data_IF_855203258459
#
_entry.id   IF_855203258459
#
_cell.length_a   1.000
_cell.length_b   1.000
_cell.length_c   1.000
_cell.angle_alpha   90.00
_cell.angle_beta   90.00
_cell.angle_gamma   90.00
#
_symmetry.space_group_name_H-M   'P 1'
#
loop_
_entity.id
_entity.type
_entity.pdbx_description
1 polymer ?
#
# COMPACT_ATOMS: atom_id res chain seq x y z
N UNK A 1 -21.50 -13.59 7.57
CA UNK A 1 -20.31 -13.50 8.06
C UNK A 1 -19.88 -14.63 8.60
N UNK A 2 -18.50 -15.05 7.20
CA UNK A 2 -18.00 -16.25 7.42
C UNK A 2 -16.49 -15.20 8.42
N UNK A 3 -16.58 -16.08 9.75
CA UNK A 3 -14.94 -15.61 10.21
C UNK A 3 -14.07 -16.76 9.28
N UNK A 4 -13.52 -15.78 8.52
CA UNK A 4 -11.80 -16.87 8.43
C UNK A 4 -10.96 -16.74 9.30
N UNK A 5 -11.30 -17.68 10.50
CA UNK A 5 -10.04 -17.75 10.94
C UNK A 5 -8.90 -18.33 10.65
N UNK A 6 -7.81 -17.41 10.28
CA UNK A 6 -6.76 -17.88 9.95
C UNK A 6 -6.57 -19.15 10.77
N UNK A 7 -6.23 -20.15 9.56
CA UNK A 7 -6.35 -21.40 9.91
C UNK A 7 -4.60 -21.92 10.68
N UNK A 8 -4.16 -22.53 12.06
CA UNK A 8 -2.97 -22.74 12.65
C UNK A 8 -2.25 -23.45 11.54
N UNK A 9 -2.67 -24.02 10.22
CA UNK A 9 -2.17 -25.08 9.60
C UNK A 9 -1.97 -24.24 8.31
N UNK A 10 -1.03 -24.40 7.26
CA UNK A 10 -0.89 -24.37 6.02
C UNK A 10 -1.99 -25.43 5.40
N UNK A 11 -2.06 -24.48 4.12
CA UNK A 11 -3.05 -25.23 2.96
C UNK A 11 -2.14 -25.14 1.62
N UNK A 12 -2.54 -25.67 0.67
CA UNK A 12 -2.64 -25.81 -0.56
C UNK A 12 -2.92 -24.59 -1.05
N UNK A 13 -1.76 -23.92 -2.00
CA UNK A 13 -1.87 -21.81 -2.47
C UNK A 13 -1.61 -20.90 -1.30
N UNK A 14 -1.76 -21.98 -0.19
CA UNK A 14 -1.06 -20.43 0.76
C UNK A 14 0.18 -19.99 0.81
N UNK A 15 0.19 -18.34 0.54
CA UNK A 15 1.37 -17.67 0.60
C UNK A 15 2.12 -17.81 1.76
N UNK A 16 3.55 -18.74 1.81
CA UNK A 16 4.29 -18.53 3.16
C UNK A 16 5.55 -17.85 2.79
N UNK A 17 6.04 -16.89 4.22
CA UNK A 17 7.31 -16.51 3.79
C UNK A 17 7.84 -17.58 4.43
N UNK A 18 9.34 -18.13 4.32
CA UNK A 18 10.03 -18.83 4.61
C UNK A 18 11.01 -17.62 5.22
N UNK A 19 11.82 -18.35 6.31
CA UNK A 19 13.13 -17.03 6.69
C UNK A 19 14.00 -18.05 7.47
N UNK A 20 14.77 -18.02 6.53
CA UNK A 20 16.72 -18.70 7.63
C UNK A 20 17.35 -18.06 8.76
N UNK A 21 18.13 -18.58 9.05
CA UNK A 21 18.93 -18.14 10.70
C UNK A 21 19.45 -16.85 10.58
N UNK A 22 20.28 -16.36 9.02
CA UNK A 22 20.27 -15.14 8.85
C UNK A 22 19.04 -13.72 8.29
N UNK A 23 17.75 -14.24 8.63
CA UNK A 23 16.53 -13.69 8.62
C UNK A 23 16.61 -13.26 7.18
N UNK A 24 16.93 -14.11 6.31
CA UNK A 24 16.68 -14.11 4.73
C UNK A 24 15.58 -14.42 4.50
N UNK A 25 14.68 -14.13 3.30
CA UNK A 25 13.82 -13.68 3.35
C UNK A 25 12.93 -14.65 1.89
N UNK A 26 11.99 -15.45 2.08
CA UNK A 26 11.80 -16.50 0.48
C UNK A 26 10.03 -16.39 1.07
N UNK A 27 9.34 -15.78 -0.28
CA UNK A 27 8.23 -15.74 -0.65
C UNK A 27 7.75 -16.63 -1.25
N UNK A 28 7.13 -17.81 -1.27
CA UNK A 28 6.54 -18.86 -1.90
C UNK A 28 5.34 -19.21 -1.65
N UNK A 29 4.54 -19.66 -2.72
CA UNK A 29 2.97 -20.40 -2.93
C UNK A 29 3.03 -21.64 -3.06
N UNK A 30 2.50 -22.17 -1.90
CA UNK A 30 2.58 -23.80 -1.81
C UNK A 30 1.69 -24.09 -3.04
N UNK A 31 1.87 -25.05 -3.54
CA UNK A 31 1.48 -26.44 -4.37
C UNK A 31 1.99 -27.95 -4.07
N UNK A 32 1.41 -28.84 -4.06
CA UNK A 32 1.74 -29.90 -4.10
C UNK A 32 2.35 -30.79 -5.30
N UNK A 33 3.53 -31.27 -4.64
CA UNK A 33 4.89 -32.06 -5.02
C UNK A 33 5.54 -30.89 -5.67
N UNK A 34 5.13 -29.51 -5.40
CA UNK A 34 6.53 -28.79 -5.72
C UNK A 34 8.06 -28.61 -4.67
N UNK A 35 8.95 -28.11 -5.25
CA UNK A 35 9.62 -28.20 -4.53
C UNK A 35 10.43 -26.51 -4.41
N UNK A 36 10.87 -26.35 -3.32
CA UNK A 36 11.37 -24.82 -2.61
C UNK A 36 13.34 -24.95 -3.05
N UNK A 37 13.62 -24.88 -3.87
CA UNK A 37 15.41 -24.30 -3.95
C UNK A 37 15.58 -23.36 -3.59
N UNK A 38 16.68 -23.16 -3.21
CA UNK A 38 17.82 -22.33 -2.54
C UNK A 38 19.14 -22.71 -2.33
N UNK A 39 20.09 -21.99 -1.94
CA UNK A 39 21.42 -22.61 -1.65
C UNK A 39 21.23 -23.27 -0.37
N UNK A 40 20.56 -23.22 0.52
CA UNK A 40 20.17 -24.12 2.02
C UNK A 40 20.03 -25.36 1.76
N UNK A 41 19.54 -25.78 0.05
CA UNK A 41 18.89 -26.88 -0.31
C UNK A 41 17.65 -27.03 -0.83
N UNK A 42 16.86 -28.52 -0.53
CA UNK A 42 15.78 -28.33 -1.41
C UNK A 42 14.90 -28.48 -0.24
N UNK A 43 13.60 -27.76 -0.01
CA UNK A 43 12.50 -27.89 0.92
C UNK A 43 10.99 -28.52 -0.16
N UNK A 44 10.16 -29.48 0.47
CA UNK A 44 9.36 -30.16 -0.28
C UNK A 44 7.98 -29.35 0.35
N UNK A 45 7.29 -29.14 -0.44
CA UNK A 45 5.83 -28.00 -0.21
C UNK A 45 5.03 -28.40 0.68
N UNK A 46 4.90 -30.63 0.34
CA UNK A 46 4.32 -30.90 1.28
C UNK A 46 4.67 -31.59 2.64
N UNK A 47 5.76 -30.99 2.46
CA UNK A 47 6.70 -30.70 4.67
C UNK A 47 5.44 -29.64 5.40
N UNK A 48 5.32 -28.98 4.15
CA UNK A 48 4.46 -27.77 5.08
C UNK A 48 3.14 -27.75 4.82
N UNK A 49 2.71 -28.42 4.16
CA UNK A 49 1.27 -28.33 3.71
C UNK A 49 0.38 -29.27 4.63
N UNK A 50 -0.41 -28.73 5.43
CA UNK A 50 -1.22 -29.45 6.74
C UNK A 50 0.08 -29.39 7.64
N UNK A 51 0.67 -28.75 7.83
CA UNK A 51 1.46 -28.12 9.04
C UNK A 51 1.66 -27.40 9.66
N UNK A 52 2.10 -26.99 10.75
CA UNK A 52 1.88 -25.89 11.59
C UNK A 52 2.47 -24.45 11.69
N UNK A 53 1.61 -23.22 11.05
CA UNK A 53 2.21 -21.66 10.58
C UNK A 53 2.80 -21.65 11.59
N UNK A 54 4.24 -21.39 11.53
CA UNK A 54 5.15 -20.64 12.90
C UNK A 54 6.28 -21.77 12.44
N UNK A 55 5.90 -23.39 12.14
CA UNK A 55 6.40 -24.67 11.87
C UNK A 55 8.44 -24.34 11.72
N UNK A 56 8.94 -25.48 12.27
CA UNK A 56 10.39 -25.26 11.59
C UNK A 56 10.56 -26.81 11.18
N UNK A 57 11.13 -26.01 9.36
CA UNK A 57 10.87 -27.23 8.56
C UNK A 57 12.87 -27.21 7.88
N UNK A 58 12.73 -28.38 7.89
CA UNK A 58 14.07 -28.65 7.80
C UNK A 58 14.60 -29.24 5.78
N UNK A 59 15.50 -28.49 5.29
CA UNK A 59 15.99 -29.36 3.85
C UNK A 59 16.57 -30.22 4.00
N UNK A 60 16.65 -30.48 2.78
CA UNK A 60 17.62 -32.16 2.17
C UNK A 60 18.99 -31.64 3.18
N UNK A 61 19.40 -30.79 2.89
CA UNK A 61 20.87 -30.60 3.65
C UNK A 61 20.85 -30.10 5.44
N UNK A 62 20.21 -30.23 5.63
CA UNK A 62 19.68 -30.46 7.23
C UNK A 62 19.74 -29.12 7.52
N UNK A 63 19.39 -27.77 6.61
CA UNK A 63 19.00 -26.31 6.91
C UNK A 63 17.88 -26.37 7.81
N UNK A 64 17.46 -25.18 8.48
CA UNK A 64 16.44 -25.18 9.19
C UNK A 64 15.91 -23.91 8.89
N UNK A 65 14.39 -23.68 8.14
CA UNK A 65 13.52 -22.35 7.50
C UNK A 65 12.62 -22.13 8.89
N UNK A 66 12.48 -21.19 9.28
CA UNK A 66 11.04 -21.06 9.75
C UNK A 66 9.50 -20.54 9.02
N UNK A 67 8.88 -21.22 8.65
CA UNK A 67 7.49 -20.73 7.72
C UNK A 67 6.53 -20.03 8.68
N UNK A 68 6.28 -19.13 8.21
CA UNK A 68 4.87 -17.58 8.24
C UNK A 68 4.38 -17.61 7.24
N UNK A 69 2.81 -17.16 7.70
CA UNK A 69 2.01 -16.01 7.11
C UNK A 69 2.67 -14.93 6.46
N UNK A 70 3.12 -14.51 5.26
CA UNK A 70 3.48 -13.21 5.25
C UNK A 70 2.63 -12.34 6.23
N UNK A 71 3.30 -11.32 6.71
CA UNK A 71 2.28 -9.97 6.39
C UNK A 71 2.34 -8.84 5.36
N UNK A 72 1.04 -8.08 5.37
CA UNK A 72 1.30 -7.05 3.92
C UNK A 72 2.42 -6.11 3.82
N UNK A 73 3.59 -5.65 4.77
CA UNK A 73 4.89 -5.23 4.76
C UNK A 73 5.65 -6.17 4.38
N UNK A 74 5.70 -7.66 5.00
CA UNK A 74 6.70 -8.73 3.72
C UNK A 74 5.95 -8.68 2.40
N UNK A 75 5.01 -8.86 2.50
CA UNK A 75 4.03 -9.12 0.82
C UNK A 75 5.01 -7.99 -0.40
N UNK A 76 4.40 -6.57 0.36
CA UNK A 76 5.05 -5.73 -0.48
C UNK A 76 6.09 -5.41 -0.48
N UNK A 77 7.42 -6.12 0.19
CA UNK A 77 8.61 -6.11 0.33
C UNK A 77 9.32 -6.94 -1.04
N UNK A 78 8.77 -8.00 -0.84
CA UNK A 78 9.11 -9.50 -1.52
C UNK A 78 8.22 -9.56 -2.84
N UNK A 79 7.20 -9.25 -2.91
CA UNK A 79 6.45 -9.56 -4.46
C UNK A 79 7.26 -9.34 -5.26
N UNK A 80 6.86 -9.69 -6.62
CA UNK A 80 7.15 -9.78 -7.86
C UNK A 80 6.74 -8.02 -8.45
N UNK A 81 7.81 -6.68 -8.21
CA UNK A 81 7.98 -5.65 -8.55
C UNK A 81 7.96 -5.45 -10.02
N UNK A 82 7.47 -4.23 -10.59
CA UNK A 82 7.83 -3.78 -11.77
C UNK A 82 8.35 -2.29 -11.40
N UNK A 83 7.63 -1.03 -11.17
CA UNK A 83 7.29 0.17 -10.81
C UNK A 83 8.06 0.07 -9.54
N UNK A 84 8.85 1.00 -9.12
CA UNK A 84 8.81 1.65 -7.07
C UNK A 84 7.65 1.37 -6.29
N UNK A 85 7.63 0.78 -5.71
CA UNK A 85 6.75 0.91 -4.60
C UNK A 85 6.61 1.69 -3.34
N UNK A 86 5.04 1.98 -3.15
CA UNK A 86 5.01 2.21 -1.99
C UNK A 86 5.46 1.84 -0.87
N UNK A 87 6.73 1.99 0.24
CA UNK A 87 7.05 1.47 1.15
C UNK A 87 5.90 1.19 2.34
N UNK A 88 6.07 0.15 3.02
CA UNK A 88 5.13 -0.39 4.06
C UNK A 88 4.69 0.67 5.10
N UNK A 89 5.95 1.36 5.96
CA UNK A 89 6.33 2.70 6.57
C UNK A 89 4.86 3.53 5.89
N UNK A 90 5.16 4.09 4.37
CA UNK A 90 4.48 5.17 3.48
C UNK A 90 3.01 4.97 3.53
N UNK A 91 2.57 3.39 3.94
CA UNK A 91 1.14 2.80 3.10
C UNK A 91 0.55 2.75 4.53
N UNK A 92 1.68 2.43 5.97
CA UNK A 92 0.26 3.17 6.88
C UNK A 92 -0.01 4.38 7.29
N UNK A 93 0.70 5.12 6.95
CA UNK A 93 0.51 7.02 7.04
C UNK A 93 -0.31 7.01 6.11
N UNK A 94 -0.10 6.76 5.09
CA UNK A 94 -1.73 6.82 3.84
C UNK A 94 -2.97 6.63 4.48
N UNK A 95 -2.75 5.55 4.59
CA UNK A 95 -4.26 5.17 5.56
C UNK A 95 -4.71 5.72 6.45
N UNK A 96 -3.99 6.06 7.63
CA UNK A 96 -4.38 6.80 8.24
C UNK A 96 -4.00 8.29 8.63
N UNK A 97 -3.71 9.29 7.69
CA UNK A 97 -3.51 10.75 7.20
C UNK A 97 -4.78 10.50 6.46
N UNK A 98 -5.17 9.88 5.82
CA UNK A 98 -6.34 10.21 4.42
C UNK A 98 -7.40 9.42 5.22
N UNK A 99 -6.77 8.75 6.50
CA UNK A 99 -8.60 8.57 7.64
C UNK A 99 -9.35 8.07 6.45
N UNK A 100 -8.55 6.95 6.05
CA UNK A 100 -9.55 5.41 5.07
C UNK A 100 -10.23 4.55 6.06
N UNK A 101 -11.47 4.38 6.25
CA UNK A 101 -12.31 4.24 6.78
C UNK A 101 -12.90 3.03 6.43
N UNK A 102 -13.49 1.94 7.03
CA UNK A 102 -14.18 0.97 6.32
C UNK A 102 -15.49 1.53 6.21
N UNK A 103 -15.89 1.25 4.96
CA UNK A 103 -17.23 1.55 4.21
C UNK A 103 -16.64 2.72 3.03
N UNK A 104 -15.78 3.40 3.46
CA UNK A 104 -15.39 4.38 2.48
C UNK A 104 -14.77 4.03 0.84
N UNK A 105 -15.65 5.53 0.25
CA UNK A 105 -15.33 5.46 -1.28
C UNK A 105 -13.74 6.31 -1.59
N UNK A 106 -13.22 5.20 -2.21
CA UNK A 106 -11.58 5.90 -1.98
C UNK A 106 -11.31 5.67 -3.90
N UNK A 107 -10.73 7.05 -4.51
CA UNK A 107 -9.67 6.90 -6.07
C UNK A 107 -8.61 6.84 -5.57
N UNK A 108 -7.82 5.48 -6.24
CA UNK A 108 -6.73 5.90 -6.32
C UNK A 108 -5.89 6.22 -7.62
N UNK A 109 -4.58 6.79 -7.71
CA UNK A 109 -4.39 6.62 -9.38
C UNK A 109 -2.79 6.33 -8.79
N UNK A 110 -2.19 5.28 -10.17
CA UNK A 110 -1.02 4.74 -10.32
C UNK A 110 -1.37 3.50 -9.23
N UNK A 111 -1.78 2.86 -9.63
CA UNK A 111 -2.04 1.23 -9.29
C UNK A 111 -0.69 0.25 -9.64
N UNK A 112 0.16 0.94 -10.37
CA UNK A 112 1.60 0.19 -10.01
C UNK A 112 1.94 -1.18 -10.17
N UNK A 113 2.44 -1.55 -8.62
CA UNK A 113 2.74 -3.31 -8.40
C UNK A 113 1.15 -3.84 -7.81
N UNK A 114 0.35 -2.76 -7.44
CA UNK A 114 -1.23 -3.56 -6.46
C UNK A 114 -1.04 -3.07 -4.97
N UNK A 115 0.67 -2.95 -4.79
CA UNK A 115 0.41 -2.40 -2.67
C UNK A 115 -0.14 -1.69 -2.30
N UNK A 116 -0.33 -0.63 -3.17
CA UNK A 116 -0.95 0.48 -2.33
C UNK A 116 -2.74 0.44 -2.59
N UNK A 117 -2.91 -0.02 -3.80
CA UNK A 117 -4.39 -1.00 -3.36
C UNK A 117 -4.52 -1.59 -2.51
N UNK A 118 -3.99 -3.19 -2.53
CA UNK A 118 -3.77 -3.87 -1.20
C UNK A 118 -4.05 -3.12 0.16
N UNK A 119 -3.22 -2.05 0.84
CA UNK A 119 -3.50 -1.06 1.74
C UNK A 119 -4.63 -0.62 1.73
N UNK A 120 -5.64 -0.32 0.64
CA UNK A 120 -6.62 0.46 1.04
C UNK A 120 -7.70 -0.57 1.07
N UNK A 121 -7.63 -1.54 -0.06
CA UNK A 121 -8.78 -2.44 0.00
C UNK A 121 -8.89 -2.99 1.34
N UNK A 122 -7.77 -2.99 2.33
CA UNK A 122 -7.88 -3.56 3.52
C UNK A 122 -8.29 -2.10 4.75
N UNK A 123 -8.21 -1.49 4.27
CA UNK A 123 -8.43 -0.56 5.20
C UNK A 123 -10.44 -0.31 5.23
N UNK A 124 -10.36 -0.05 3.75
CA UNK A 124 -12.05 -0.11 3.62
C UNK A 124 -13.12 -1.28 3.78
N UNK A 125 -12.14 -2.17 3.77
CA UNK A 125 -13.01 -3.03 3.78
C UNK A 125 -14.48 -3.87 3.03
N UNK A 126 -15.22 -4.58 2.95
CA UNK A 126 -15.94 -5.11 2.29
C UNK A 126 -17.01 -4.53 1.65
N UNK A 127 -17.40 -3.46 2.74
CA UNK A 127 -18.41 -2.34 2.58
C UNK A 127 -18.06 -1.19 1.99
N UNK A 128 -16.97 -0.93 1.85
CA UNK A 128 -16.36 -0.06 1.06
C UNK A 128 -16.01 0.11 -0.71
N UNK A 129 -15.28 0.74 -1.27
CA UNK A 129 -15.14 0.59 -2.26
C UNK A 129 -13.55 1.24 -2.89
N UNK A 130 -12.72 0.80 -3.96
CA UNK A 130 -11.83 1.13 -4.27
C UNK A 130 -11.72 1.29 -6.08
N UNK A 131 -11.64 2.15 -6.47
CA UNK A 131 -11.45 2.54 -7.87
C UNK A 131 -9.81 3.36 -8.04
N UNK A 132 -9.05 2.34 -9.07
CA UNK A 132 -7.76 2.79 -9.09
C UNK A 132 -7.32 2.74 -10.56
N UNK A 133 -6.85 3.73 -10.79
CA UNK A 133 -6.69 4.53 -11.94
C UNK A 133 -5.25 3.90 -12.53
N UNK A 134 -5.07 3.21 -13.75
CA UNK A 134 -3.33 3.44 -14.39
C UNK A 134 -3.48 3.51 -16.05
N UNK A 135 -2.48 3.83 -16.39
CA UNK A 135 -2.55 4.77 -17.64
C UNK A 135 -1.31 3.63 -18.88
N UNK A 136 -1.12 2.58 -17.71
CA UNK A 136 -0.13 1.95 -18.46
C UNK A 136 -0.36 0.39 -18.76
N UNK A 137 -1.40 -0.28 -19.77
CA UNK A 137 -2.21 -1.24 -19.90
C UNK A 137 -1.58 -2.50 -18.99
N UNK A 138 -0.24 -2.50 -19.52
CA UNK A 138 0.85 -3.30 -19.49
C UNK A 138 1.10 -4.06 -18.04
N UNK A 139 0.96 -2.87 -17.40
CA UNK A 139 1.26 -3.31 -15.81
C UNK A 139 0.05 -4.12 -14.85
N UNK A 140 -1.39 -3.50 -15.34
CA UNK A 140 -2.67 -4.36 -14.46
C UNK A 140 -2.77 -5.91 -14.37
N UNK A 141 -2.44 -6.59 -15.52
CA UNK A 141 -2.63 -8.16 -15.61
C UNK A 141 -1.26 -8.40 -14.34
N UNK A 142 -0.31 -7.71 -13.69
CA UNK A 142 0.56 -8.06 -12.76
C UNK A 142 0.36 -7.61 -11.58
N UNK A 143 -0.33 -6.49 -11.55
CA UNK A 143 -1.01 -5.98 -10.46
C UNK A 143 -2.13 -6.95 -9.76
N UNK A 144 -2.55 -7.16 -10.46
CA UNK A 144 -4.21 -7.93 -10.32
C UNK A 144 -3.65 -9.09 -9.72
N UNK A 145 -2.72 -9.93 -10.19
CA UNK A 145 -2.13 -11.41 -9.71
C UNK A 145 -1.67 -11.14 -8.53
N UNK A 146 -0.76 -10.19 -7.89
CA UNK A 146 -0.35 -9.79 -6.67
C UNK A 146 -1.55 -9.19 -5.73
N UNK A 147 -2.19 -8.63 -6.19
CA UNK A 147 -3.83 -8.47 -5.06
C UNK A 147 -4.21 -9.67 -5.02
N UNK A 148 -4.56 -10.68 -5.89
CA UNK A 148 -5.83 -11.75 -5.91
C UNK A 148 -4.90 -12.75 -4.62
N UNK A 149 -3.77 -12.79 -4.73
CA UNK A 149 -2.40 -13.39 -4.00
C UNK A 149 -2.73 -13.15 -2.37
N UNK A 150 -3.19 -12.00 -1.81
CA UNK A 150 -3.53 -11.74 -0.89
C UNK A 150 -5.17 -11.44 -0.52
N UNK A 151 -5.87 -11.06 -1.55
CA UNK A 151 -7.29 -10.68 -0.84
C UNK A 151 -7.82 -11.25 -2.47
N UNK A 152 -8.05 -12.33 -2.79
CA UNK A 152 -8.50 -13.51 -3.72
C UNK A 152 -10.05 -12.62 -4.20
N UNK A 153 -10.31 -12.48 -5.38
CA UNK A 153 -11.49 -11.53 -5.89
C UNK A 153 -12.21 -10.91 -5.27
N UNK A 154 -11.44 -9.47 -4.92
CA UNK A 154 -12.14 -8.61 -4.18
C UNK A 154 -12.75 -7.85 -5.29
N UNK A 155 -14.24 -7.97 -4.68
CA UNK A 155 -15.65 -7.27 -5.68
C UNK A 155 -16.06 -6.16 -5.08
N UNK A 156 -14.80 -5.41 -4.37
CA UNK A 156 -14.87 -3.74 -4.14
C UNK A 156 -13.98 -3.21 -4.68
N UNK A 157 -12.74 -3.66 -5.26
CA UNK A 157 -12.16 -3.39 -6.48
C UNK A 157 -12.80 -3.39 -7.58
N UNK A 158 -12.26 -1.78 -8.34
CA UNK A 158 -12.20 -1.20 -9.73
C UNK A 158 -11.27 -0.82 -10.67
N UNK A 159 -10.88 -1.64 -11.53
CA UNK A 159 -9.63 -1.13 -12.11
C UNK A 159 -9.86 -0.06 -13.57
N UNK A 160 -9.56 0.81 -13.55
CA UNK A 160 -9.75 1.23 -14.67
C UNK A 160 -8.63 1.72 -15.69
N UNK A 161 -8.49 1.54 -16.49
CA UNK A 161 -7.43 2.31 -17.91
C UNK A 161 -8.14 3.24 -17.70
N UNK A 162 -6.84 4.34 -17.49
CA UNK A 162 -7.03 5.94 -17.78
C UNK A 162 -6.27 6.86 -17.57
N UNK A 163 -6.29 7.87 -17.70
CA UNK A 163 -5.65 8.95 -17.29
C UNK A 163 -6.26 9.99 -16.10
N UNK A 164 -5.92 9.89 -14.92
CA UNK A 164 -6.25 10.94 -14.51
C UNK A 164 -6.18 12.46 -14.37
N UNK A 165 -5.50 12.69 -15.29
CA UNK A 165 -5.36 13.76 -15.74
C UNK A 165 -6.29 14.74 -16.74
N UNK A 166 -7.02 14.00 -17.09
CA UNK A 166 -8.12 13.79 -17.79
C UNK A 166 -9.41 14.34 -17.28
N UNK A 167 -9.39 14.16 -16.00
CA UNK A 167 -10.14 14.41 -15.01
C UNK A 167 -11.27 12.62 -14.61
N UNK A 168 -11.94 13.06 -13.49
CA UNK A 168 -12.70 12.31 -13.04
C UNK A 168 -14.40 11.82 -13.27
N UNK A 169 -14.79 10.72 -13.62
CA UNK A 169 -16.14 11.04 -14.01
C UNK A 169 -17.74 10.80 -12.88
N UNK A 170 -16.71 10.01 -11.62
CA UNK A 170 -17.16 10.09 -10.19
C UNK A 170 -17.31 10.58 -9.76
N UNK A 171 -18.40 11.11 -8.43
CA UNK A 171 -18.39 11.93 -7.59
C UNK A 171 -19.11 11.27 -6.45
N UNK A 172 -18.59 12.55 -5.55
CA UNK A 172 -19.20 11.98 -3.95
C UNK A 172 -17.99 11.34 -3.25
N UNK A 173 -16.91 11.21 -3.81
CA UNK A 173 -16.11 9.91 -3.07
C UNK A 173 -15.00 10.38 -2.15
N UNK A 174 -14.98 9.87 -1.14
CA UNK A 174 -14.62 9.96 0.16
C UNK A 174 -12.90 10.57 0.36
N UNK A 175 -12.41 9.60 -0.55
CA UNK A 175 -10.41 9.76 -0.40
C UNK A 175 -10.01 9.45 -1.69
N UNK A 176 -9.23 10.50 -1.98
CA UNK A 176 -8.31 10.41 -3.22
C UNK A 176 -6.78 10.31 -3.07
N UNK A 177 -6.18 8.89 -3.27
CA UNK A 177 -4.82 8.51 -3.34
C UNK A 177 -4.26 8.97 -4.45
N UNK A 178 -3.09 9.84 -5.01
CA UNK A 178 -2.25 10.02 -6.14
C UNK A 178 -0.64 9.58 -5.77
N UNK A 179 -0.82 8.48 -6.32
CA UNK A 179 1.08 7.82 -6.30
C UNK A 179 1.10 8.37 -8.01
N UNK A 180 1.70 9.50 -8.52
CA UNK A 180 1.61 9.70 -10.10
C UNK A 180 2.56 10.83 -9.91
N UNK A 181 3.28 10.86 -11.50
CA UNK A 181 4.45 11.63 -11.06
C UNK A 181 3.92 13.36 -11.25
N UNK A 182 2.83 13.92 -11.51
CA UNK A 182 2.77 15.42 -12.18
C UNK A 182 1.20 15.08 -11.17
N UNK A 183 0.90 15.16 -9.83
CA UNK A 183 -0.17 14.97 -9.10
C UNK A 183 -1.01 16.45 -9.50
N UNK A 184 -0.01 17.68 -9.40
CA UNK A 184 -1.04 19.17 -9.41
C UNK A 184 -1.65 19.02 -10.75
N UNK A 185 -1.68 17.99 -12.11
CA UNK A 185 -2.56 18.34 -12.99
C UNK A 185 -3.53 17.58 -12.67
N UNK A 186 -4.18 16.59 -11.45
CA UNK A 186 -5.08 15.99 -11.16
C UNK A 186 -5.88 16.75 -9.91
N UNK A 187 -5.64 18.09 -9.56
CA UNK A 187 -5.93 19.38 -8.68
C UNK A 187 -7.22 19.33 -9.42
N UNK A 188 -7.90 20.03 -10.04
CA UNK A 188 -9.22 20.25 -10.88
C UNK A 188 -10.12 19.22 -10.59
N UNK A 189 -10.29 17.81 -11.37
CA UNK A 189 -10.47 16.75 -11.25
C UNK A 189 -11.20 16.10 -10.27
N UNK A 190 -9.56 15.62 -9.36
CA UNK A 190 -9.72 15.21 -7.45
C UNK A 190 -10.68 16.29 -6.89
N UNK A 191 -10.56 17.85 -7.47
CA UNK A 191 -12.01 18.80 -6.28
C UNK A 191 -13.23 18.30 -6.78
N UNK A 192 -13.65 18.42 -8.48
CA UNK A 192 -14.94 17.69 -8.48
C UNK A 192 -15.22 16.53 -7.92
N UNK A 193 -14.27 15.16 -7.62
CA UNK A 193 -15.08 13.98 -7.35
C UNK A 193 -15.10 13.83 -5.83
N UNK A 194 -14.17 14.45 -5.17
CA UNK A 194 -14.35 14.39 -3.73
C UNK A 194 -15.58 15.35 -3.31
N UNK A 195 -16.43 14.58 -2.28
CA UNK A 195 -17.26 14.94 -1.47
C UNK A 195 -16.38 16.43 -0.06
N UNK A 196 -17.47 17.42 0.54
CA UNK A 196 -17.03 18.41 0.93
C UNK A 196 -16.30 17.41 2.29
N UNK A 197 -15.31 17.89 2.97
CA UNK A 197 -14.32 17.55 4.18
C UNK A 197 -14.14 16.16 3.47
N UNK A 198 -13.97 15.98 2.20
CA UNK A 198 -12.94 14.57 1.52
C UNK A 198 -11.78 15.13 1.49
N UNK A 199 -10.75 14.08 1.65
CA UNK A 199 -9.17 13.72 1.34
C UNK A 199 -8.68 14.04 0.16
N UNK A 200 -7.19 14.75 0.01
CA UNK A 200 -7.05 14.40 -1.13
C UNK A 200 -5.21 13.47 0.14
N UNK A 201 -4.77 13.00 -0.29
CA UNK A 201 -3.33 12.45 -0.01
C UNK A 201 -2.66 12.29 -1.57
N UNK A 202 -1.18 12.94 -1.59
CA UNK A 202 -0.61 12.62 -2.98
C UNK A 202 0.62 11.96 -1.96
N UNK A 203 1.35 10.45 -2.83
CA UNK A 203 2.59 10.07 -2.51
C UNK A 203 4.28 10.79 -3.69
N UNK A 204 4.89 11.73 -3.12
CA UNK A 204 5.46 12.59 -4.10
C UNK A 204 7.22 12.07 -3.71
N UNK A 205 7.72 11.40 -4.52
CA UNK A 205 8.95 11.24 -4.39
C UNK A 205 10.09 12.36 -4.00
N UNK A 206 9.60 13.52 -4.57
CA UNK A 206 10.68 14.78 -4.30
C UNK A 206 9.77 16.34 -4.20
N UNK A 207 10.89 16.97 -3.31
CA UNK A 207 10.23 18.15 -2.67
C UNK A 207 9.97 19.29 -4.36
N UNK A 208 10.38 18.98 -5.00
CA UNK A 208 9.70 19.62 -6.14
C UNK A 208 8.27 19.63 -6.60
N UNK A 209 7.89 17.94 -6.49
CA UNK A 209 6.81 17.62 -6.93
C UNK A 209 5.48 18.52 -5.64
N UNK A 210 6.17 18.31 -4.48
CA UNK A 210 5.67 18.57 -3.37
C UNK A 210 5.02 20.29 -3.90
N UNK A 211 6.61 20.60 -4.09
CA UNK A 211 6.21 22.27 -4.06
C UNK A 211 4.63 22.92 -5.07
N UNK A 212 4.88 21.76 -6.61
CA UNK A 212 3.87 21.75 -7.65
C UNK A 212 2.41 21.50 -7.25
N UNK A 213 2.43 20.84 -6.52
CA UNK A 213 1.22 20.23 -5.97
C UNK A 213 0.60 21.27 -4.87
N UNK A 214 1.57 21.78 -4.31
CA UNK A 214 0.77 22.93 -2.90
C UNK A 214 0.40 24.20 -3.48
N UNK A 215 1.50 24.63 -4.83
CA UNK A 215 1.53 25.69 -5.01
C UNK A 215 -0.45 25.49 -6.59
N UNK A 216 -0.89 24.19 -6.96
CA UNK A 216 -1.90 24.25 -7.41
C UNK A 216 -3.33 24.00 -6.61
N UNK A 217 -2.73 23.54 -5.42
CA UNK A 217 -3.58 23.63 -4.77
C UNK A 217 -4.47 24.74 -3.85
N UNK A 218 -3.66 25.27 -3.61
CA UNK A 218 -4.01 26.78 -3.41
C UNK A 218 -4.45 27.57 -4.45
N UNK A 219 -3.74 27.56 -5.66
CA UNK A 219 -4.52 28.53 -6.91
C UNK A 219 -6.21 27.79 -7.05
N UNK A 220 -6.39 26.59 -6.73
CA UNK A 220 -7.96 25.69 -6.99
C UNK A 220 -8.66 26.55 -5.98
N UNK A 221 -7.87 26.59 -4.99
CA UNK A 221 -8.99 27.59 -3.94
C UNK A 221 -9.97 26.61 -2.91
N UNK A 222 -10.25 25.46 -3.36
CA UNK A 222 -11.18 24.79 -2.81
C UNK A 222 -10.03 23.70 -1.98
N UNK A 223 -9.25 23.95 -1.86
CA UNK A 223 -8.04 22.90 -0.89
C UNK A 223 -8.00 23.84 0.41
N UNK A 224 -8.06 23.19 1.69
CA UNK A 224 -7.41 23.80 2.88
C UNK A 224 -6.64 22.71 3.96
N UNK A 225 -6.13 23.52 4.52
CA UNK A 225 -5.09 22.61 5.93
C UNK A 225 -4.34 21.58 5.36
N UNK A 226 -3.39 21.97 4.39
CA UNK A 226 -2.04 21.29 3.03
C UNK A 226 -1.31 21.29 4.10
N UNK A 227 -1.06 19.80 4.52
CA UNK A 227 0.02 19.50 5.30
C UNK A 227 1.00 18.58 4.60
N UNK A 228 2.43 18.59 4.49
CA UNK A 228 3.48 17.83 3.90
C UNK A 228 4.27 16.95 4.97
N UNK A 229 4.40 15.78 5.21
CA UNK A 229 5.26 15.03 5.42
C UNK A 229 6.36 14.21 5.30
N UNK A 230 7.40 13.56 5.88
CA UNK A 230 8.30 13.12 5.37
C UNK A 230 8.43 12.12 6.24
N UNK A 231 8.56 10.23 6.19
CA UNK A 231 8.68 9.40 7.41
C UNK A 231 9.75 8.91 7.74
N UNK A 232 10.52 9.12 8.72
CA UNK A 232 11.86 8.04 8.86
C UNK A 232 11.33 7.06 9.60
N UNK A 233 11.71 5.77 9.34
CA UNK A 233 11.42 4.63 10.37
C UNK A 233 12.95 4.12 10.05
N UNK A 234 13.42 4.07 11.67
CA UNK A 234 15.07 3.54 12.13
C UNK A 234 14.67 2.46 12.38
N UNK A 235 15.13 1.17 12.22
CA UNK A 235 15.21 -0.54 12.82
C UNK A 235 16.42 0.03 13.94
N UNK A 236 16.00 -0.73 14.80
CA UNK A 236 17.10 -1.06 15.72
C UNK A 236 17.64 -2.39 15.85
N UNK A 237 19.12 -3.08 15.76
CA UNK A 237 19.62 -3.98 16.02
C UNK A 237 19.82 -4.40 17.82
N UNK A 238 19.12 -5.40 18.29
CA UNK A 238 19.02 -6.04 19.44
C UNK A 238 19.52 -7.23 19.71
N UNK A 239 20.47 -7.29 20.61
CA UNK A 239 20.77 -8.94 20.91
C UNK A 239 21.51 -8.66 22.76
N UNK A 240 22.03 -9.85 23.04
CA UNK A 240 22.47 -9.51 24.45
C UNK A 240 24.00 -8.76 24.52
N UNK A 241 24.45 -8.83 23.49
CA UNK A 241 25.80 -8.00 23.15
C UNK A 241 25.93 -6.78 22.63
N UNK A 242 25.01 -6.19 22.10
CA UNK A 242 24.56 -4.95 21.27
C UNK A 242 23.17 -4.22 20.70
N UNK A 243 23.15 -3.34 21.59
CA UNK A 243 21.85 -2.45 21.30
C UNK A 243 22.39 -1.52 20.38
N UNK A 244 21.95 -1.26 19.29
CA UNK A 244 22.59 -0.30 18.51
C UNK A 244 21.32 -0.47 17.17
N UNK A 245 21.02 1.05 16.55
CA UNK A 245 20.46 1.45 15.19
C UNK A 245 20.98 0.31 13.98
N UNK A 246 20.21 -0.22 13.47
CA UNK A 246 20.73 -0.93 12.22
C UNK A 246 21.76 0.06 10.97
N UNK A 247 22.60 -0.57 10.68
CA UNK A 247 23.32 0.10 9.67
C UNK A 247 22.65 0.44 8.17
N UNK A 248 21.59 -0.05 8.19
CA UNK A 248 20.75 0.86 6.77
C UNK A 248 19.83 0.36 7.29
N UNK A 249 19.17 2.10 6.89
CA UNK A 249 17.53 2.26 6.52
C UNK A 249 17.45 2.73 5.50
N UNK A 250 15.94 2.63 4.81
CA UNK A 250 15.48 3.95 3.60
C UNK A 250 15.32 4.95 4.59
N UNK A 251 16.16 5.76 4.42
CA UNK A 251 15.66 6.89 5.09
C UNK A 251 14.45 7.61 3.99
N UNK A 252 14.95 7.77 2.90
CA UNK A 252 13.85 8.54 2.10
C UNK A 252 12.92 7.69 1.30
N UNK A 253 12.09 8.06 1.23
CA UNK A 253 11.33 6.97 0.11
C UNK A 253 10.27 8.12 -0.78
N UNK A 254 9.95 9.16 -0.02
CA UNK A 254 8.68 10.52 -0.87
C UNK A 254 8.26 10.89 0.83
N UNK A 255 7.31 11.94 -0.02
CA UNK A 255 6.74 12.59 0.98
C UNK A 255 5.25 12.80 0.98
N UNK A 256 4.53 12.83 1.83
CA UNK A 256 3.30 12.30 1.55
C UNK A 256 2.35 14.00 2.12
N UNK A 257 1.62 14.25 1.18
CA UNK A 257 1.29 15.70 1.13
C UNK A 257 -0.34 14.97 1.37
N UNK A 258 -0.93 15.65 2.55
CA UNK A 258 -2.45 15.80 2.59
C UNK A 258 -3.38 17.24 2.71
N UNK A 259 -4.79 17.29 1.76
CA UNK A 259 -5.48 18.28 2.15
C UNK A 259 -7.01 18.09 2.15
N UNK A 260 -7.74 18.95 2.46
CA UNK A 260 -9.16 18.33 2.70
C UNK A 260 -9.79 19.38 1.93
N UNK A 261 -10.87 19.07 0.99
CA UNK A 261 -11.84 19.96 -0.04
C UNK A 261 -12.67 21.06 1.09
N UNK A 262 -12.98 21.59 0.74
CA UNK A 262 -13.40 22.71 1.51
C UNK A 262 -14.21 23.55 0.12
N UNK A 263 -15.14 23.82 0.60
CA UNK A 263 -16.12 25.16 0.18
C UNK A 263 -15.26 26.37 -0.14
N UNK A 264 -15.48 26.91 -1.37
CA UNK A 264 -14.29 28.45 -1.82
C UNK A 264 -14.49 29.39 -0.86
N UNK A 265 -13.72 30.08 0.05
CA UNK A 265 -13.75 31.16 0.75
C UNK A 265 -14.56 32.70 0.18
N UNK A 266 -15.56 32.17 0.77
CA UNK A 266 -16.37 33.50 0.11
C UNK A 266 -15.44 34.86 0.30
N UNK A 267 -15.53 36.13 -0.27
CA UNK A 267 -14.53 37.17 -0.32
C UNK A 267 -15.46 38.20 0.83
N UNK A 268 -16.90 37.98 0.96
CA UNK A 268 -17.26 38.64 2.41
C UNK A 268 -17.19 38.18 3.53
N UNK A 269 -16.66 37.04 3.78
CA UNK A 269 -15.80 36.44 5.49
C UNK A 269 -15.43 37.84 5.90
N UNK A 270 -15.52 38.89 5.83
CA UNK A 270 -14.34 39.61 6.70
C UNK A 270 -13.78 38.42 8.10
N UNK A 271 -12.31 38.85 8.07
CA UNK A 271 -11.87 38.25 9.44
C UNK A 271 -12.38 38.20 10.11
N UNK A 272 -13.10 37.53 10.94
CA UNK A 272 -12.98 37.45 12.53
C UNK A 272 -11.80 37.11 13.27
N UNK A 273 -11.03 38.12 13.50
CA UNK A 273 -10.09 37.81 14.56
C UNK A 273 -10.15 37.52 15.68
N UNK A 274 -9.63 36.15 15.95
CA UNK A 274 -10.26 35.57 17.34
C UNK A 274 -8.48 36.39 17.87
N UNK A 275 -8.60 37.87 18.76
CA UNK A 275 -7.68 37.97 19.28
C UNK A 275 -7.29 36.99 20.82
#
# INVERSE_FOLDING_TARGET
>A
MSSTSRKNHFQEADLVLLLDRKSRKYLITLSRDQIFHSHLGQLFHNQLISNSVGGWYRTDKGHVLLGIRPTLGDFVLEMPRGPQIVYPKDLGLIVSLADIFPGAVVIESGLGSGSLTLALLRAVGESGKVTTYEINESVIPKALNNIEKILPNPANLCVKQGDIYLGLPERDVDRVVLDVPEPWNAVSGVGDALVLGGILISFSPTILQVHQLVMALQSDGRFQRTETTETLLRPWHITEKSVRPEHRMVAHSGFLTTTVKCERKNTDLTEISIS
#
